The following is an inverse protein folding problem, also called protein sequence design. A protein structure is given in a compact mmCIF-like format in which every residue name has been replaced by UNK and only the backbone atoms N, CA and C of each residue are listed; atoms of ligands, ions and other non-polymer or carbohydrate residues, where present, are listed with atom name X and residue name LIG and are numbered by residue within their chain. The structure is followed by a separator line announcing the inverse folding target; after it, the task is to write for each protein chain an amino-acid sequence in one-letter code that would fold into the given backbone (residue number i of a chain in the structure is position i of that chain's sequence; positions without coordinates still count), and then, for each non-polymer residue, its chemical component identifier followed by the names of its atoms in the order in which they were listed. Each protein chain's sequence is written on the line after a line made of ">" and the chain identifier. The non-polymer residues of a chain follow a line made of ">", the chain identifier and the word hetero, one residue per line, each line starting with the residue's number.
data_IF_961466020451
#
_entry.id   IF_961466020451
#
_cell.length_a   1.000
_cell.length_b   1.000
_cell.length_c   1.000
_cell.angle_alpha   90.00
_cell.angle_beta   90.00
_cell.angle_gamma   90.00
#
_symmetry.space_group_name_H-M   'P 1'
#
loop_
_entity.id
_entity.type
_entity.pdbx_description
1 polymer ?
#
# COMPACT_ATOMS: atom_id res chain seq x y z
N UNK A 1 -3.41 10.29 12.76
CA UNK A 1 -4.25 9.84 11.98
C UNK A 1 -4.71 10.22 11.06
N UNK A 2 -4.61 9.18 9.81
CA UNK A 2 -5.49 9.66 8.28
C UNK A 2 -6.25 9.20 8.38
N UNK A 3 -7.15 9.23 7.37
CA UNK A 3 -8.47 8.75 6.85
C UNK A 3 -8.14 7.68 5.84
N UNK A 4 -8.34 6.65 5.93
CA UNK A 4 -8.24 5.57 4.81
C UNK A 4 -9.92 4.92 4.19
N UNK A 5 -10.01 4.76 2.69
CA UNK A 5 -10.93 4.19 2.10
C UNK A 5 -11.16 2.75 1.71
N UNK A 6 -11.37 1.89 2.67
CA UNK A 6 -11.30 0.57 2.46
C UNK A 6 -12.96 -0.08 2.65
N UNK A 7 -12.99 -1.09 1.74
CA UNK A 7 -14.32 -1.61 1.54
C UNK A 7 -14.49 -2.63 3.22
N UNK A 8 -13.34 -3.02 3.31
CA UNK A 8 -13.42 -4.36 4.19
C UNK A 8 -12.07 -4.55 5.06
N UNK A 9 -12.54 -3.56 6.23
CA UNK A 9 -11.23 -3.60 6.99
C UNK A 9 -11.33 -4.61 8.11
N UNK A 10 -12.24 -5.54 8.08
CA UNK A 10 -12.52 -6.90 8.88
C UNK A 10 -11.63 -7.78 8.37
N UNK A 11 -11.48 -8.14 7.29
CA UNK A 11 -10.55 -9.11 6.35
C UNK A 11 -8.88 -8.78 5.98
N UNK A 12 -8.78 -7.73 6.98
CA UNK A 12 -6.97 -7.21 7.21
C UNK A 12 -5.78 -8.59 7.56
N UNK A 13 -6.65 -9.22 8.73
CA UNK A 13 -5.47 -10.35 9.12
C UNK A 13 -5.66 -11.38 7.51
N UNK A 14 -6.38 -11.78 6.84
CA UNK A 14 -6.37 -12.32 5.84
C UNK A 14 -5.45 -11.63 4.88
N UNK A 15 -5.27 -10.60 4.33
CA UNK A 15 -4.61 -9.74 3.82
C UNK A 15 -2.89 -9.95 4.33
N UNK A 16 -2.97 -9.62 5.54
CA UNK A 16 -1.64 -10.25 6.36
C UNK A 16 -1.04 -11.12 5.85
N UNK A 17 -2.13 -12.08 5.63
CA UNK A 17 -1.29 -13.43 5.46
C UNK A 17 -0.69 -13.91 3.97
N UNK A 18 -1.47 -13.27 3.10
CA UNK A 18 -0.83 -13.20 1.92
C UNK A 18 0.07 -12.37 1.34
N UNK A 19 0.36 -10.90 1.90
CA UNK A 19 1.55 -10.59 2.02
C UNK A 19 2.54 -10.91 3.05
N UNK A 20 2.74 -11.80 3.83
CA UNK A 20 3.75 -12.97 4.51
C UNK A 20 4.17 -13.85 3.33
N UNK A 21 3.24 -14.11 3.01
CA UNK A 21 3.43 -15.26 1.76
C UNK A 21 4.62 -14.64 1.04
N UNK A 22 4.18 -13.59 0.24
CA UNK A 22 4.42 -13.28 -0.37
C UNK A 22 6.27 -12.58 -0.50
N UNK A 23 6.41 -12.36 1.24
CA UNK A 23 7.14 -12.06 1.86
C UNK A 23 8.14 -13.05 1.35
N UNK A 24 8.12 -14.40 2.31
CA UNK A 24 8.26 -15.72 2.31
C UNK A 24 8.80 -15.91 1.13
N UNK A 25 8.59 -15.69 -0.13
CA UNK A 25 8.38 -15.92 -1.36
C UNK A 25 9.14 -15.37 -2.20
N UNK A 26 9.58 -14.33 -1.96
CA UNK A 26 10.23 -12.82 -2.66
C UNK A 26 11.89 -12.85 -1.72
N UNK A 27 12.83 -13.43 -2.16
CA UNK A 27 14.30 -13.39 -0.94
C UNK A 27 14.54 -11.89 -1.44
N UNK A 28 14.66 -11.77 -3.11
CA UNK A 28 15.21 -10.55 -3.23
C UNK A 28 14.83 -9.34 -2.56
N UNK A 29 13.47 -9.25 -2.23
CA UNK A 29 13.08 -8.17 -2.17
C UNK A 29 13.09 -8.24 -0.89
N UNK A 30 12.97 -8.97 -0.05
CA UNK A 30 13.10 -8.89 1.47
C UNK A 30 14.43 -8.62 1.86
N UNK A 31 15.57 -9.24 1.33
CA UNK A 31 16.97 -8.47 1.43
C UNK A 31 17.20 -6.98 1.46
N UNK A 32 16.41 -6.29 0.66
CA UNK A 32 16.21 -4.90 0.05
C UNK A 32 15.69 -4.42 1.33
N UNK A 33 14.54 -5.11 1.90
CA UNK A 33 13.63 -4.78 3.15
C UNK A 33 14.24 -4.91 4.86
N UNK A 34 15.41 -5.47 4.55
CA UNK A 34 16.38 -5.79 5.24
C UNK A 34 17.59 -4.34 5.38
N UNK A 35 18.12 -3.83 4.45
CA UNK A 35 18.95 -3.06 4.19
C UNK A 35 18.48 -1.55 3.79
N UNK A 36 16.95 -1.36 3.48
CA UNK A 36 16.32 -0.28 3.83
C UNK A 36 16.09 0.15 5.48
N UNK A 37 15.73 -0.91 6.16
CA UNK A 37 15.24 -0.60 7.58
C UNK A 37 16.60 -0.29 8.06
N UNK A 38 18.10 -0.49 7.56
CA UNK A 38 19.35 -0.21 8.39
C UNK A 38 19.79 1.19 7.40
N UNK A 39 19.85 1.58 6.57
CA UNK A 39 20.35 2.67 5.39
C UNK A 39 18.84 3.91 5.72
N UNK A 40 17.87 3.72 5.98
CA UNK A 40 16.56 4.58 5.97
C UNK A 40 16.74 5.72 4.37
N UNK A 41 17.14 5.12 3.16
CA UNK A 41 17.28 5.64 2.17
C UNK A 41 15.82 6.53 1.71
N UNK A 42 14.78 6.47 2.40
CA UNK A 42 13.47 7.75 1.82
C UNK A 42 13.06 8.52 2.98
N UNK A 43 13.91 8.66 4.32
CA UNK A 43 13.88 9.46 4.97
C UNK A 43 12.92 10.59 4.91
N UNK A 44 11.75 10.76 5.22
CA UNK A 44 11.74 12.07 5.03
C UNK A 44 11.07 12.50 3.46
N UNK A 45 11.23 11.35 3.41
CA UNK A 45 10.15 11.58 1.73
C UNK A 45 8.63 10.69 1.68
N UNK A 46 8.18 11.05 0.55
CA UNK A 46 6.44 10.75 0.52
C UNK A 46 6.47 10.18 -1.48
N UNK A 47 5.78 8.88 -0.60
CA UNK A 47 5.97 8.12 -1.61
C UNK A 47 4.58 7.63 -2.24
N UNK A 48 3.76 8.10 -3.31
CA UNK A 48 2.84 7.54 -4.00
C UNK A 48 2.78 6.62 -4.71
N UNK A 49 1.87 4.87 -4.38
CA UNK A 49 2.31 4.24 -5.16
C UNK A 49 0.54 3.79 -5.82
N UNK A 50 0.85 3.79 -7.06
CA UNK A 50 -0.77 3.56 -7.95
C UNK A 50 -0.46 2.82 -9.00
N UNK A 51 -0.50 1.14 -8.87
CA UNK A 51 -0.47 0.44 -9.56
C UNK A 51 -1.34 -0.58 -8.88
N UNK A 52 -1.38 -1.73 -9.89
CA UNK A 52 -2.46 -2.92 -9.24
C UNK A 52 -2.41 -3.18 -7.75
N UNK A 53 -3.12 -2.86 -7.39
CA UNK A 53 -3.27 -3.26 -5.45
C UNK A 53 -3.36 -4.10 -5.67
N UNK A 54 -2.80 -5.83 -5.16
CA UNK A 54 -2.61 -7.10 -5.06
C UNK A 54 -1.49 -7.25 -3.60
N UNK A 55 -1.34 -8.53 -3.60
CA UNK A 55 0.06 -8.84 -2.33
C UNK A 55 1.13 -8.55 -2.59
N UNK A 56 1.49 -8.72 -3.98
CA UNK A 56 3.46 -8.20 -4.29
C UNK A 56 3.51 -6.47 -4.37
N UNK A 57 2.15 -6.21 -4.51
CA UNK A 57 2.21 -4.57 -4.56
C UNK A 57 2.46 -3.85 -2.89
N UNK A 58 1.72 -4.75 -2.44
CA UNK A 58 1.29 -4.84 -0.76
C UNK A 58 2.94 -4.79 -0.33
N UNK A 59 3.31 -5.76 -0.56
CA UNK A 59 4.85 -5.83 0.29
C UNK A 59 5.33 -4.60 -0.11
N UNK A 60 5.75 -4.54 -1.98
CA UNK A 60 6.44 -3.54 -2.23
C UNK A 60 6.21 -1.92 -1.32
N UNK A 61 5.32 -1.58 -1.01
CA UNK A 61 4.78 -0.62 -0.38
C UNK A 61 5.21 -0.43 1.01
N UNK A 62 5.49 -1.80 1.45
CA UNK A 62 5.56 -1.81 3.08
C UNK A 62 7.48 -1.74 2.89
N UNK A 63 8.03 -2.05 1.51
CA UNK A 63 9.51 -2.05 1.60
C UNK A 63 10.08 -0.57 1.55
N UNK A 64 9.08 0.16 0.83
CA UNK A 64 9.45 1.55 1.27
C UNK A 64 9.28 2.39 2.02
N UNK A 65 8.05 1.79 2.99
CA UNK A 65 7.58 2.51 4.37
C UNK A 65 9.43 2.22 5.20
N UNK A 66 9.65 0.72 4.95
CA UNK A 66 10.63 0.55 6.15
C UNK A 66 11.77 1.20 5.69
N UNK A 67 11.79 1.62 4.43
CA UNK A 67 13.17 2.67 4.38
C UNK A 67 12.98 4.18 4.81
N UNK A 68 11.63 4.11 5.20
CA UNK A 68 11.65 5.72 5.79
C UNK A 68 10.51 6.19 5.23
N UNK A 69 10.15 5.94 4.37
CA UNK A 69 8.98 7.08 3.03
C UNK A 69 7.61 7.02 4.03
N UNK A 70 7.04 8.02 4.09
CA UNK A 70 5.24 7.93 4.02
C UNK A 70 4.78 7.63 2.61
N UNK A 71 4.29 6.30 2.80
CA UNK A 71 3.50 5.51 1.70
C UNK A 71 1.97 6.24 1.50
N UNK A 72 1.48 6.56 0.56
CA UNK A 72 0.52 6.62 0.25
C UNK A 72 0.54 5.87 -0.88
N UNK A 73 -1.24 4.87 -0.96
CA UNK A 73 -1.34 4.02 -2.03
C UNK A 73 -2.91 3.88 -2.32
N UNK A 74 -2.68 3.71 -3.87
CA UNK A 74 -4.25 3.42 -4.86
C UNK A 74 -4.15 2.66 -5.53
N UNK A 75 -5.26 1.90 -5.67
CA UNK A 75 -5.32 1.40 -7.20
C UNK A 75 -5.27 1.78 -8.38
N UNK A 76 -4.36 1.26 -9.20
CA UNK A 76 -4.59 1.61 -10.77
C UNK A 76 -5.76 1.29 -11.82
N UNK A 77 -6.60 -0.19 -11.02
CA UNK A 77 -7.57 -0.85 -11.81
C UNK A 77 -8.70 -1.33 -10.97
N UNK A 78 -9.63 -0.92 -10.40
CA UNK A 78 -10.88 -1.39 -9.39
C UNK A 78 -11.09 -3.02 -9.31
N UNK A 79 -10.91 -3.78 -11.13
CA UNK A 79 -10.50 -5.10 -11.31
C UNK A 79 -9.95 -5.91 -10.51
N UNK A 80 -8.55 -5.04 -10.57
CA UNK A 80 -7.18 -5.99 -10.03
C UNK A 80 -7.34 -5.93 -8.48
N UNK A 81 -8.46 -4.90 -8.01
CA UNK A 81 -7.68 -4.41 -6.21
C UNK A 81 -8.35 -5.17 -5.63
N UNK A 82 -7.68 -5.98 -4.61
CA UNK A 82 -7.95 -6.92 -3.94
C UNK A 82 -8.47 -6.08 -2.04
N UNK A 83 -9.35 -6.39 -1.75
CA UNK A 83 -9.64 -5.81 -0.79
C UNK A 83 -9.24 -6.08 0.54
N UNK A 84 -8.83 -7.78 0.40
CA UNK A 84 -8.25 -7.84 2.45
C UNK A 84 -7.33 -7.45 2.08
N UNK A 85 -6.17 -7.61 1.16
CA UNK A 85 -5.06 -6.30 1.08
C UNK A 85 -4.95 -5.14 1.31
N UNK A 86 -5.70 -4.95 0.72
CA UNK A 86 -5.99 -3.28 1.06
C UNK A 86 -6.13 -2.83 2.73
N UNK A 87 -7.54 -3.44 2.79
CA UNK A 87 -7.56 -3.88 4.54
C UNK A 87 -6.15 -3.82 5.49
N UNK A 88 -5.58 -4.72 5.38
CA UNK A 88 -3.87 -5.20 5.74
C UNK A 88 -2.76 -3.97 5.65
N UNK A 89 -2.93 -3.43 4.37
CA UNK A 89 -1.97 -2.01 4.77
C UNK A 89 -2.76 -1.13 5.30
N UNK A 90 -4.17 -0.86 5.02
CA UNK A 90 -4.77 0.10 6.26
C UNK A 90 -4.55 0.04 7.61
N UNK A 91 -3.88 -0.92 7.94
CA UNK A 91 -4.02 -1.80 9.45
C UNK A 91 -2.09 -1.56 9.93
N UNK A 92 -1.66 -1.76 8.80
CA UNK A 92 0.20 -1.45 8.76
C UNK A 92 0.28 0.02 8.85
N UNK A 93 -0.65 1.13 8.55
CA UNK A 93 -0.26 2.62 9.35
C UNK A 93 -0.33 3.37 7.64
N UNK A 94 -0.32 2.76 6.50
CA UNK A 94 -0.04 3.12 5.38
C UNK A 94 -1.76 4.28 5.19
N UNK A 95 -1.73 5.26 3.88
CA UNK A 95 -2.19 5.48 3.66
C UNK A 95 -3.13 5.21 2.01
N UNK A 96 -4.43 4.78 2.50
CA UNK A 96 -4.65 3.58 1.42
C UNK A 96 -6.17 3.88 1.03
N UNK A 97 -6.50 4.33 -0.08
CA UNK A 97 -7.82 4.78 -0.92
C UNK A 97 -7.94 3.87 -2.13
N UNK A 98 -8.33 2.95 -1.26
CA UNK A 98 -9.11 1.78 -2.73
C UNK A 98 -10.08 0.71 -2.49
N UNK A 99 -10.97 0.59 -3.56
CA UNK A 99 -11.69 -0.70 -3.32
C UNK A 99 -11.69 -1.40 -4.58
N UNK A 100 -11.88 -2.75 -4.25
CA UNK A 100 -12.44 -3.63 -5.95
C UNK A 100 -13.49 -3.17 -6.05
N UNK A 101 -13.56 -2.86 -7.74
CA UNK A 101 -15.08 -2.52 -8.11
C UNK A 101 -15.26 -1.08 -7.97
N UNK A 102 -14.51 0.07 -7.83
CA UNK A 102 -14.67 1.11 -7.47
C UNK A 102 -15.08 1.53 -8.67
N UNK A 103 -15.94 2.90 -9.15
CA UNK A 103 -16.27 3.57 -9.91
C UNK A 103 -15.42 4.38 -10.80
N UNK A 104 -15.59 4.90 -11.90
CA UNK A 104 -14.24 5.86 -12.34
C UNK A 104 -13.89 6.84 -12.04
N UNK A 105 -15.13 7.66 -11.25
CA UNK A 105 -15.10 8.90 -10.69
C UNK A 105 -14.49 8.58 -9.00
N UNK A 106 -14.49 7.76 -8.34
CA UNK A 106 -13.97 6.82 -7.28
C UNK A 106 -12.81 7.08 -7.20
N UNK A 107 -12.31 6.16 -8.54
CA UNK A 107 -10.65 5.91 -8.91
C UNK A 107 -10.22 7.45 -8.94
N UNK A 108 -10.00 8.27 -9.86
CA UNK A 108 -10.11 9.67 -9.94
C UNK A 108 -9.52 10.25 -8.61
N UNK A 109 -10.78 10.16 -7.83
CA UNK A 109 -10.80 10.91 -6.66
C UNK A 109 -9.84 10.24 -5.70
N UNK A 110 -9.78 9.05 -6.05
CA UNK A 110 -9.06 8.03 -4.75
C UNK A 110 -7.09 8.61 -5.38
N UNK A 111 -6.80 9.02 -6.79
CA UNK A 111 -5.63 8.89 -7.27
C UNK A 111 -5.62 10.62 -6.62
N UNK A 112 -6.38 11.73 -6.95
CA UNK A 112 -6.29 13.24 -6.21
C UNK A 112 -5.99 13.25 -4.81
N UNK A 113 -6.42 12.53 -4.12
CA UNK A 113 -6.56 12.11 -2.67
C UNK A 113 -4.88 12.11 -2.32
N UNK A 114 -4.56 11.02 -3.07
CA UNK A 114 -2.91 10.42 -2.69
C UNK A 114 -1.83 11.33 -2.70
N UNK A 115 -2.23 12.27 -4.47
CA UNK A 115 -1.73 13.22 -4.64
C UNK A 115 -1.49 13.77 -3.84
N UNK A 116 -2.53 14.71 -3.77
CA UNK A 116 -2.82 16.20 -2.70
C UNK A 116 -1.88 15.58 -1.03
N UNK A 117 -1.57 14.37 -1.13
CA UNK A 117 -1.07 14.18 0.64
C UNK A 117 0.38 14.48 0.48
N UNK A 118 0.80 14.26 -0.98
CA UNK A 118 2.46 14.89 -1.30
C UNK A 118 2.22 16.32 -0.59
N UNK A 119 1.70 17.43 -1.12
CA UNK A 119 1.73 18.40 -0.87
C UNK A 119 1.24 19.19 0.50
N UNK A 120 1.18 18.46 1.46
CA UNK A 120 0.79 18.75 3.07
C UNK A 120 2.27 18.34 3.36
#
# INVERSE_FOLDING_TARGET
>A
MHENIVAAPELAGEGLQKIEWVRRNMPILRKIQYEFEKEQPFAGKRITVCIHLEAKTAFLALVLRSGGAQVSVTGSNPESTIDDVVAALAEEGLRVYARHGAEPSEMRKYMETVSYTHLT
#
